data_IF_878029853341
#
_entry.id   IF_878029853341
#
_cell.length_a   1.000
_cell.length_b   1.000
_cell.length_c   1.000
_cell.angle_alpha   90.00
_cell.angle_beta   90.00
_cell.angle_gamma   90.00
#
_symmetry.space_group_name_H-M   'P 1'
#
loop_
_entity.id
_entity.type
_entity.pdbx_description
1 polymer ?
#
# COMPACT_ATOMS: atom_id res chain seq x y z
N UNK A 1 -11.84 -4.78 7.21
CA UNK A 1 -12.30 -5.02 8.41
C UNK A 1 -13.60 -5.28 8.25
N UNK A 2 -14.67 -5.52 9.41
CA UNK A 2 -15.86 -5.90 9.28
C UNK A 2 -16.72 -4.40 8.67
N UNK A 3 -16.41 -3.43 9.52
CA UNK A 3 -16.91 -1.71 9.14
C UNK A 3 -16.45 -1.40 7.78
N UNK A 4 -15.18 -1.98 6.57
CA UNK A 4 -14.88 -1.69 5.81
C UNK A 4 -16.01 -2.45 4.48
N UNK A 5 -16.92 -2.99 4.69
CA UNK A 5 -17.54 -4.14 3.76
C UNK A 5 -19.15 -3.89 4.28
N UNK A 6 -19.27 -2.92 5.29
CA UNK A 6 -20.81 -1.97 5.30
C UNK A 6 -20.50 -0.60 4.70
N UNK A 7 -22.03 -0.08 4.32
CA UNK A 7 -22.47 0.89 3.68
C UNK A 7 -21.88 2.00 4.52
N UNK A 8 -20.49 2.57 3.10
CA UNK A 8 -20.04 3.95 3.72
C UNK A 8 -18.59 3.73 3.74
N UNK A 9 -18.33 2.07 4.19
CA UNK A 9 -17.05 1.32 4.17
C UNK A 9 -15.53 1.67 3.59
N UNK A 10 -15.93 2.61 2.42
CA UNK A 10 -15.00 3.27 1.71
C UNK A 10 -13.99 4.26 2.39
N UNK A 11 -15.07 4.93 3.30
CA UNK A 11 -14.72 6.30 4.27
C UNK A 11 -13.22 5.74 5.03
N UNK A 12 -13.66 4.27 5.38
CA UNK A 12 -12.70 3.34 6.12
C UNK A 12 -11.59 3.06 5.70
N UNK A 13 -12.25 2.43 4.88
CA UNK A 13 -11.12 1.88 3.32
C UNK A 13 -9.66 3.20 3.16
N UNK A 14 -10.08 4.00 3.11
CA UNK A 14 -9.49 5.40 2.80
C UNK A 14 -8.50 5.77 3.55
N UNK A 15 -9.23 5.74 4.97
CA UNK A 15 -8.42 6.12 6.42
C UNK A 15 -7.32 5.17 6.54
N UNK A 16 -7.65 3.97 6.10
CA UNK A 16 -6.52 2.83 6.38
C UNK A 16 -5.70 3.12 4.96
N UNK A 17 -6.10 3.38 4.03
CA UNK A 17 -4.72 3.66 2.89
C UNK A 17 -3.84 4.61 3.58
N UNK A 18 -4.30 5.63 3.77
CA UNK A 18 -3.75 6.84 4.42
C UNK A 18 -2.59 6.44 5.61
N UNK A 19 -2.44 5.58 6.45
CA UNK A 19 -2.05 5.25 7.74
C UNK A 19 -0.72 4.16 6.97
N UNK A 20 -1.27 3.17 5.51
CA UNK A 20 -0.30 2.58 5.25
C UNK A 20 0.21 3.32 4.46
N UNK A 21 0.23 4.50 3.65
CA UNK A 21 0.90 5.30 2.90
C UNK A 21 2.21 5.66 4.41
N UNK A 22 1.53 5.97 5.59
CA UNK A 22 3.25 6.36 6.30
C UNK A 22 3.80 5.83 6.99
N UNK A 23 3.31 4.28 6.48
CA UNK A 23 4.10 3.74 7.07
C UNK A 23 4.98 2.48 6.09
N UNK A 24 4.59 3.30 4.75
CA UNK A 24 5.19 2.46 3.46
C UNK A 24 6.56 1.84 3.44
N UNK A 25 7.27 2.53 3.99
CA UNK A 25 9.27 2.27 4.02
C UNK A 25 9.24 1.15 5.14
N UNK A 26 8.38 1.09 5.85
CA UNK A 26 8.52 0.34 7.29
C UNK A 26 8.29 -0.88 6.54
N UNK A 27 6.73 -1.15 5.76
CA UNK A 27 5.95 -2.23 4.99
C UNK A 27 7.49 -2.98 4.44
N UNK A 28 7.68 -2.02 3.26
CA UNK A 28 8.82 -2.08 1.98
C UNK A 28 10.06 -3.16 2.39
N UNK A 29 10.23 -3.28 3.62
CA UNK A 29 11.63 -3.86 4.26
C UNK A 29 11.23 -5.00 4.74
N UNK A 30 9.73 -5.31 5.60
CA UNK A 30 9.49 -6.69 5.41
C UNK A 30 8.86 -7.48 4.22
N UNK A 31 8.18 -6.75 2.95
CA UNK A 31 7.75 -7.43 2.16
C UNK A 31 8.80 -8.72 1.59
N UNK A 32 9.96 -8.16 1.55
CA UNK A 32 10.73 -9.24 1.06
C UNK A 32 11.86 -8.87 0.44
N UNK A 33 12.98 -9.27 0.55
CA UNK A 33 14.34 -9.28 0.08
C UNK A 33 14.29 -9.47 -1.60
N UNK A 34 14.64 -8.73 -2.42
CA UNK A 34 14.72 -8.27 -3.87
C UNK A 34 13.47 -7.64 -4.59
N UNK A 35 12.55 -7.22 -3.61
CA UNK A 35 11.32 -6.20 -4.30
C UNK A 35 11.92 -5.27 -4.90
N UNK A 36 13.09 -4.48 -4.96
CA UNK A 36 13.99 -3.89 -5.44
C UNK A 36 13.73 -3.45 -7.20
N UNK A 37 14.10 -4.70 -7.83
CA UNK A 37 13.67 -5.72 -8.85
C UNK A 37 13.07 -5.72 -9.67
N UNK A 38 11.82 -5.48 -8.75
CA UNK A 38 10.21 -5.91 -9.05
C UNK A 38 9.26 -4.68 -9.14
N UNK A 39 9.61 -3.78 -8.03
CA UNK A 39 8.62 -2.73 -8.12
C UNK A 39 9.70 -1.37 -8.04
N UNK A 40 9.60 -1.24 -10.09
CA UNK A 40 10.48 -0.28 -10.69
C UNK A 40 9.36 0.59 -11.15
N UNK A 41 8.17 0.90 -11.17
CA UNK A 41 6.79 1.66 -11.63
C UNK A 41 6.58 1.13 -13.13
N UNK A 42 7.21 0.12 -13.37
CA UNK A 42 6.63 -0.37 -14.91
C UNK A 42 6.29 -1.98 -14.63
N UNK A 43 5.63 -2.36 -15.23
CA UNK A 43 4.76 -3.69 -15.61
C UNK A 43 3.72 -4.34 -14.86
N UNK A 44 3.19 -3.00 -14.43
CA UNK A 44 1.84 -3.32 -13.62
C UNK A 44 2.31 -3.23 -11.88
N UNK A 45 3.39 -2.93 -11.47
CA UNK A 45 4.18 -2.27 -10.53
C UNK A 45 4.44 -0.70 -10.07
N UNK A 46 4.12 -0.45 -9.21
CA UNK A 46 4.41 0.60 -8.43
C UNK A 46 5.94 0.66 -7.96
N UNK A 47 6.72 2.03 -8.06
CA UNK A 47 7.90 2.33 -7.71
C UNK A 47 8.18 1.99 -6.32
N UNK A 48 8.94 1.28 -6.20
CA UNK A 48 9.78 0.95 -4.25
C UNK A 48 9.45 2.45 -3.40
N UNK A 49 9.71 2.78 -3.66
CA UNK A 49 9.99 4.66 -2.92
C UNK A 49 8.55 5.36 -3.28
N UNK A 50 7.47 5.15 -3.80
CA UNK A 50 6.90 5.84 -3.91
C UNK A 50 5.66 5.09 -3.65
N UNK A 51 4.69 5.54 -3.07
CA UNK A 51 3.20 4.72 -2.68
C UNK A 51 2.09 5.55 -3.04
N UNK A 52 0.70 4.60 -4.01
CA UNK A 52 0.51 5.55 -4.69
C UNK A 52 -1.27 4.43 -4.53
N UNK A 53 -2.17 4.91 -4.94
CA UNK A 53 -3.38 4.26 -4.93
C UNK A 53 -4.51 4.97 -5.52
#
# INVERSE_FOLDING_TARGET
>A
TKSMRSDGGIHVIKKAIEKLGLRHKEHIAAYGEGNERRLTGRHETADIHTFSW
#
